data_IF_590055586224
#
_entry.id   IF_590055586224
#
_cell.length_a   1.000
_cell.length_b   1.000
_cell.length_c   1.000
_cell.angle_alpha   90.00
_cell.angle_beta   90.00
_cell.angle_gamma   90.00
#
_symmetry.space_group_name_H-M   'P 1'
#
loop_
_entity.id
_entity.type
_entity.pdbx_description
1 polymer ?
#
# COMPACT_ATOMS: atom_id res chain seq x y z
N UNK A 1 -1.14 -6.53 9.78
CA UNK A 1 -3.03 -6.18 9.56
C UNK A 1 -2.84 -5.03 8.73
N UNK A 2 -3.26 -4.52 7.98
CA UNK A 2 -3.82 -3.42 7.33
C UNK A 2 -5.20 -2.93 7.81
N UNK A 3 -5.70 -2.15 8.95
CA UNK A 3 -6.85 -1.95 9.17
C UNK A 3 -7.55 -0.48 8.51
N UNK A 4 -8.23 -0.65 8.01
CA UNK A 4 -9.01 0.10 7.33
C UNK A 4 -10.30 1.27 8.00
N UNK A 5 -10.28 2.42 8.31
CA UNK A 5 -11.07 3.61 8.70
C UNK A 5 -12.51 3.01 8.91
N UNK A 6 -13.31 2.54 10.00
CA UNK A 6 -15.02 2.59 9.73
C UNK A 6 -15.57 3.07 8.10
N UNK A 7 -14.93 4.46 7.98
CA UNK A 7 -15.61 4.75 6.76
C UNK A 7 -15.28 4.03 5.24
N UNK A 8 -14.58 2.81 5.23
CA UNK A 8 -14.49 2.01 4.32
C UNK A 8 -15.37 1.66 3.44
N UNK A 9 -16.30 0.75 4.30
CA UNK A 9 -17.49 -0.16 4.23
C UNK A 9 -18.87 0.34 4.68
N UNK A 10 -19.15 1.72 4.89
CA UNK A 10 -20.14 2.30 5.57
C UNK A 10 -21.41 1.63 4.74
N UNK A 11 -21.11 1.64 3.53
CA UNK A 11 -22.58 1.47 2.62
C UNK A 11 -22.89 0.19 2.58
N UNK A 12 -22.35 -0.37 3.05
CA UNK A 12 -22.55 -2.58 3.13
C UNK A 12 -23.30 -2.74 4.78
N UNK A 13 -23.76 -1.90 5.47
CA UNK A 13 -24.80 -2.64 6.37
C UNK A 13 -25.56 -2.27 6.21
N UNK A 14 -26.19 -3.79 5.71
CA UNK A 14 -27.30 -4.50 5.05
C UNK A 14 -28.29 -5.51 6.65
N UNK A 15 -29.05 -4.94 6.80
CA UNK A 15 -29.88 -6.34 7.73
C UNK A 15 -30.21 -5.38 8.76
N UNK A 16 -30.87 -6.33 9.97
CA UNK A 16 -30.96 -6.79 10.95
C UNK A 16 -31.18 -5.74 12.14
N UNK A 17 -31.33 -4.22 11.63
CA UNK A 17 -31.46 -3.15 12.33
C UNK A 17 -32.44 -3.23 13.09
N UNK A 18 -32.63 -3.77 14.64
CA UNK A 18 -33.51 -4.15 15.56
C UNK A 18 -34.24 -5.27 14.81
N UNK A 19 -33.95 -6.24 14.01
CA UNK A 19 -34.17 -7.50 14.54
C UNK A 19 -32.98 -8.42 14.12
N UNK A 20 -32.77 -9.36 14.94
CA UNK A 20 -32.12 -10.84 14.95
C UNK A 20 -32.22 -11.63 13.84
N UNK A 21 -31.88 -11.02 12.48
CA UNK A 21 -32.05 -11.93 11.07
C UNK A 21 -30.77 -11.41 10.76
N UNK A 22 -29.92 -12.33 10.31
CA UNK A 22 -28.80 -12.77 9.12
C UNK A 22 -28.41 -11.41 9.54
N UNK A 23 -26.94 -10.99 9.94
CA UNK A 23 -26.61 -9.96 10.48
C UNK A 23 -25.41 -9.91 9.48
N UNK A 24 -24.95 -8.99 8.57
CA UNK A 24 -23.47 -8.93 7.80
C UNK A 24 -22.61 -8.76 8.39
N UNK A 25 -21.54 -9.51 8.53
CA UNK A 25 -20.38 -9.21 9.32
C UNK A 25 -19.37 -8.32 8.43
N UNK A 26 -18.57 -7.03 8.44
CA UNK A 26 -17.94 -6.23 7.37
C UNK A 26 -16.59 -6.07 7.89
N UNK A 27 -15.86 -6.54 6.60
CA UNK A 27 -14.34 -6.75 6.67
C UNK A 27 -13.77 -5.09 6.61
N UNK A 28 -13.09 -4.67 7.51
CA UNK A 28 -12.37 -3.27 8.03
C UNK A 28 -10.80 -3.78 7.50
N UNK A 29 -10.32 -5.04 7.35
CA UNK A 29 -8.80 -5.14 7.52
C UNK A 29 -8.78 -6.05 6.40
N UNK A 30 -7.42 -6.01 5.47
CA UNK A 30 -6.98 -6.70 5.08
C UNK A 30 -5.38 -7.38 5.43
N UNK A 31 -5.21 -8.34 5.56
CA UNK A 31 -3.81 -9.46 5.49
C UNK A 31 -2.81 -8.81 4.29
N UNK A 32 -1.51 -8.64 5.18
CA UNK A 32 -0.78 -8.15 4.56
C UNK A 32 0.48 -9.39 4.33
N UNK A 33 0.60 -10.11 3.40
CA UNK A 33 1.58 -11.25 3.79
C UNK A 33 3.29 -10.90 3.05
N UNK A 34 4.01 -11.24 4.40
CA UNK A 34 5.54 -11.27 3.90
C UNK A 34 6.10 -12.69 3.60
N UNK A 35 7.08 -12.37 2.59
CA UNK A 35 7.66 -14.13 1.95
C UNK A 35 9.05 -13.75 1.89
N UNK A 36 9.78 -14.86 2.17
CA UNK A 36 11.09 -14.64 1.71
C UNK A 36 11.33 -15.85 0.79
N UNK A 37 12.46 -15.54 -0.37
CA UNK A 37 12.69 -16.63 -1.12
C UNK A 37 13.78 -18.23 -0.32
N UNK A 38 14.50 -17.36 1.01
CA UNK A 38 15.40 -18.22 1.23
C UNK A 38 15.68 -18.05 2.95
N UNK A 39 15.78 -16.46 3.45
CA UNK A 39 15.81 -16.62 4.46
C UNK A 39 15.13 -14.41 4.37
N UNK A 40 14.34 -14.17 5.68
CA UNK A 40 14.09 -12.55 5.83
C UNK A 40 15.11 -11.84 6.10
N UNK A 41 16.70 -12.42 6.25
CA UNK A 41 17.50 -11.83 6.51
C UNK A 41 17.74 -10.99 4.93
N UNK A 42 17.91 -9.75 5.08
CA UNK A 42 18.28 -9.16 3.31
C UNK A 42 19.57 -8.64 3.53
N UNK A 43 20.74 -9.35 2.92
CA UNK A 43 22.28 -9.81 3.13
C UNK A 43 23.19 -8.76 1.80
N UNK A 44 22.18 -8.10 1.52
CA UNK A 44 22.87 -7.39 0.31
C UNK A 44 23.30 -6.13 0.88
N UNK A 45 23.27 -5.67 2.14
CA UNK A 45 23.90 -4.73 2.56
C UNK A 45 23.42 -3.10 2.11
N UNK A 46 23.10 -2.22 2.90
CA UNK A 46 23.21 -1.01 2.52
C UNK A 46 23.34 0.04 3.44
N UNK A 47 21.99 1.18 2.67
CA UNK A 47 21.96 2.44 3.75
C UNK A 47 20.14 2.55 3.74
N UNK A 48 19.90 1.88 4.96
CA UNK A 48 18.46 2.06 5.98
C UNK A 48 18.05 3.24 5.65
N UNK A 49 16.71 3.77 5.40
CA UNK A 49 16.00 5.49 5.48
C UNK A 49 15.20 5.01 6.45
N UNK A 50 14.64 4.03 6.85
CA UNK A 50 13.95 4.21 8.27
C UNK A 50 14.59 4.51 9.48
N UNK A 51 13.59 5.56 9.79
CA UNK A 51 14.14 6.37 11.22
C UNK A 51 13.47 5.88 12.41
N UNK A 52 14.10 5.51 13.18
CA UNK A 52 13.58 4.44 14.83
C UNK A 52 12.13 4.70 14.90
N UNK A 53 11.33 5.32 15.48
CA UNK A 53 10.02 5.76 15.41
C UNK A 53 9.23 5.36 14.62
N UNK A 54 9.68 5.44 13.11
CA UNK A 54 8.78 4.60 12.01
C UNK A 54 8.95 3.40 12.31
N UNK A 55 9.79 2.55 12.51
CA UNK A 55 10.63 1.46 12.91
C UNK A 55 9.70 0.89 13.71
N UNK A 56 9.53 1.37 14.86
CA UNK A 56 8.79 0.83 15.90
C UNK A 56 7.07 1.09 15.61
N UNK A 57 7.15 2.28 14.81
CA UNK A 57 5.34 1.95 14.44
C UNK A 57 5.25 0.69 13.50
N UNK A 58 6.09 0.80 12.38
CA UNK A 58 5.79 -0.13 11.16
C UNK A 58 6.24 -1.43 11.75
N UNK A 59 6.95 -1.91 12.59
CA UNK A 59 7.17 -3.42 13.34
C UNK A 59 5.82 -3.58 13.97
N UNK A 60 4.66 -2.91 14.48
CA UNK A 60 3.53 -3.24 14.77
C UNK A 60 2.67 -4.12 13.98
N UNK A 61 1.97 -5.29 14.52
CA UNK A 61 1.44 -6.46 13.56
C UNK A 61 -0.49 -5.56 13.06
N UNK A 62 -0.48 -4.38 13.69
CA UNK A 62 -1.79 -3.91 13.16
C UNK A 62 -1.09 -2.27 12.59
N UNK A 63 -1.68 -1.75 11.31
CA UNK A 63 -1.53 -0.74 11.14
C UNK A 63 -2.96 0.08 10.70
N UNK A 64 -2.91 0.69 11.22
CA UNK A 64 -4.38 2.14 10.95
C UNK A 64 -4.12 2.89 9.91
N UNK A 65 -4.08 2.58 8.64
CA UNK A 65 -3.56 3.69 7.32
C UNK A 65 -5.32 3.86 6.79
N UNK A 66 -5.24 5.42 6.54
CA UNK A 66 -7.11 5.15 5.98
C UNK A 66 -6.50 4.95 4.23
N UNK A 67 -7.79 4.26 3.90
CA UNK A 67 -7.77 3.89 2.47
C UNK A 67 -7.99 5.44 1.35
N UNK A 68 -7.14 5.40 0.34
CA UNK A 68 -7.25 6.45 -0.40
C UNK A 68 -8.95 6.72 -1.34
N UNK A 69 -9.17 7.59 -1.55
CA UNK A 69 -10.42 7.67 -2.18
C UNK A 69 -10.58 7.83 -3.85
N UNK A 70 -11.09 6.17 -4.27
CA UNK A 70 -11.00 6.01 -5.82
C UNK A 70 -10.85 7.57 -6.11
N UNK A 71 -12.43 7.86 -6.67
CA UNK A 71 -12.55 9.20 -7.11
C UNK A 71 -10.95 10.33 -7.30
N UNK A 72 -10.38 10.20 -6.40
CA UNK A 72 -9.37 11.12 -6.30
C UNK A 72 -8.00 10.99 -7.00
N UNK A 73 -8.09 8.96 -7.22
CA UNK A 73 -7.05 9.01 -8.10
C UNK A 73 -7.49 8.28 -9.85
N UNK A 74 -8.39 8.42 -9.62
CA UNK A 74 -8.87 7.31 -10.58
C UNK A 74 -8.68 6.08 -11.24
N UNK A 75 -8.82 5.36 -9.80
CA UNK A 75 -8.66 4.06 -9.95
C UNK A 75 -9.98 3.56 -9.11
N UNK A 76 -10.38 2.13 -9.15
CA UNK A 76 -11.23 1.82 -8.33
C UNK A 76 -10.96 1.22 -7.04
N UNK A 77 -9.42 0.73 -7.05
CA UNK A 77 -8.98 0.15 -5.83
C UNK A 77 -8.08 0.90 -5.13
N UNK A 78 -7.33 1.74 -5.00
CA UNK A 78 -6.35 2.66 -4.70
C UNK A 78 -6.06 2.32 -3.54
N UNK A 79 -4.74 1.68 -2.66
CA UNK A 79 -4.73 1.83 -1.57
C UNK A 79 -4.05 3.03 -1.16
N UNK A 80 -3.44 3.63 -0.47
CA UNK A 80 -2.76 4.80 0.38
C UNK A 80 -0.75 4.90 -0.30
N UNK A 81 -0.75 5.27 -0.55
CA UNK A 81 1.27 5.33 -0.68
C UNK A 81 1.88 5.08 0.92
N UNK A 82 1.30 5.64 1.71
CA UNK A 82 2.09 4.93 3.09
C UNK A 82 2.27 3.35 3.27
N UNK A 83 0.94 2.62 2.44
CA UNK A 83 0.99 1.38 2.56
C UNK A 83 2.48 0.74 2.35
N UNK A 84 2.89 0.81 0.88
CA UNK A 84 4.03 0.36 0.00
C UNK A 84 5.21 1.12 0.84
N UNK A 85 5.28 1.78 1.52
CA UNK A 85 5.92 2.96 1.87
C UNK A 85 7.09 1.96 3.24
N UNK A 86 5.99 1.73 3.92
CA UNK A 86 6.30 1.03 5.58
C UNK A 86 6.76 -0.49 4.41
N UNK A 87 6.64 -1.13 3.91
CA UNK A 87 6.97 -2.18 3.21
C UNK A 87 8.72 -2.17 2.70
N UNK A 88 8.40 -1.37 2.36
CA UNK A 88 9.78 -0.99 1.02
C UNK A 88 10.31 -0.34 2.15
N UNK A 89 10.58 0.26 3.10
CA UNK A 89 11.58 0.80 4.46
C UNK A 89 12.26 -0.43 5.09
N UNK A 90 10.99 -1.46 5.04
CA UNK A 90 11.14 -2.73 6.21
C UNK A 90 12.12 -3.25 5.53
N UNK A 91 12.30 -3.55 4.42
CA UNK A 91 12.89 -4.73 3.59
C UNK A 91 13.53 -4.61 2.75
N UNK A 92 14.02 -2.92 2.18
CA UNK A 92 14.57 -2.99 1.09
C UNK A 92 15.56 -1.74 1.76
N UNK A 93 16.75 -1.44 1.45
CA UNK A 93 17.82 0.07 1.22
C UNK A 93 17.59 0.76 0.16
N UNK A 94 18.41 1.79 0.59
CA UNK A 94 18.35 2.84 -0.77
C UNK A 94 18.49 2.50 -1.88
N UNK A 95 18.23 2.42 -3.28
CA UNK A 95 19.11 2.33 -4.28
C UNK A 95 18.43 0.45 -4.83
N UNK A 96 18.11 -0.08 -3.84
CA UNK A 96 17.20 -1.28 -4.52
C UNK A 96 16.32 -1.03 -5.04
N UNK A 97 15.80 -2.19 -5.98
CA UNK A 97 14.89 -2.12 -6.72
C UNK A 97 13.48 -3.00 -6.34
N UNK A 98 13.00 -2.30 -6.39
CA UNK A 98 11.15 -3.16 -6.35
C UNK A 98 10.61 -3.52 -7.34
N UNK A 99 10.00 -4.35 -7.51
CA UNK A 99 9.13 -4.91 -8.13
C UNK A 99 7.80 -4.50 -8.14
N UNK A 100 6.80 -4.27 -8.71
CA UNK A 100 5.22 -4.47 -8.76
C UNK A 100 4.72 -4.79 -9.78
N UNK A 101 4.41 -6.12 -10.33
CA UNK A 101 3.98 -6.94 -11.48
C UNK A 101 2.28 -6.18 -11.33
N UNK A 102 1.47 -5.52 -11.08
CA UNK A 102 0.43 -5.21 -10.92
C UNK A 102 0.46 -3.69 -10.62
N UNK A 103 1.11 -2.79 -11.04
CA UNK A 103 1.69 -1.39 -10.66
C UNK A 103 0.42 -0.32 -10.86
N UNK A 104 -0.75 -0.20 -11.19
CA UNK A 104 -2.03 0.15 -11.60
C UNK A 104 -1.88 1.62 -11.10
N UNK A 105 -1.86 2.02 -10.47
CA UNK A 105 -1.80 3.93 -10.91
C UNK A 105 -1.07 4.33 -10.46
N UNK A 106 0.41 3.58 -10.16
CA UNK A 106 1.68 3.81 -9.97
C UNK A 106 2.13 4.03 -8.24
N UNK A 107 1.45 3.88 -7.16
CA UNK A 107 1.27 3.76 -5.83
C UNK A 107 2.78 3.59 -5.31
N UNK A 108 2.90 2.23 -5.84
CA UNK A 108 3.98 1.39 -5.37
C UNK A 108 5.47 2.18 -5.81
N UNK A 109 5.28 2.76 -7.60
CA UNK A 109 6.35 3.72 -8.22
C UNK A 109 6.85 5.08 -6.91
N UNK A 110 5.71 5.83 -6.73
CA UNK A 110 5.81 7.43 -6.11
C UNK A 110 6.20 6.63 -4.66
N UNK A 111 5.60 5.71 -4.17
CA UNK A 111 6.33 5.03 -2.53
C UNK A 111 8.28 4.51 -2.63
N UNK A 112 8.57 4.37 -3.86
CA UNK A 112 9.76 3.55 -4.14
C UNK A 112 10.44 4.74 -4.23
N UNK A 113 10.40 5.88 -5.35
CA UNK A 113 10.64 6.93 -5.85
C UNK A 113 11.03 7.86 -4.53
N UNK A 114 9.81 8.34 -3.51
CA UNK A 114 9.97 9.33 -2.34
C UNK A 114 11.17 8.35 -1.53
N UNK A 115 11.22 7.34 -1.48
CA UNK A 115 12.40 7.09 -0.40
C UNK A 115 13.61 6.12 -1.19
N UNK A 116 13.78 6.65 -2.17
CA UNK A 116 14.89 6.85 -3.25
C UNK A 116 15.06 4.85 -3.76
N UNK A 117 14.70 4.63 -4.02
CA UNK A 117 14.44 3.34 -4.28
C UNK A 117 14.04 2.72 -5.53
N UNK A 118 15.00 2.06 -6.65
CA UNK A 118 14.28 1.87 -8.20
C UNK A 118 13.17 1.66 -8.08
N UNK A 119 12.38 1.17 -8.98
CA UNK A 119 10.93 0.64 -9.28
C UNK A 119 10.71 0.19 -10.83
N UNK A 120 10.37 -0.74 -10.73
CA UNK A 120 10.16 -1.84 -12.13
C UNK A 120 8.53 -2.54 -12.20
N UNK A 121 7.48 -1.28 -12.42
CA UNK A 121 5.97 -2.16 -12.54
C UNK A 121 5.76 -2.81 -14.54
N UNK A 122 4.77 -3.42 -14.46
CA UNK A 122 3.90 -3.76 -15.02
C UNK A 122 2.45 -3.27 -15.08
N UNK A 123 1.87 -2.83 -15.60
CA UNK A 123 0.34 -2.74 -16.16
C UNK A 123 -0.08 -2.95 -17.60
N UNK A 124 -1.29 -3.76 -17.55
CA UNK A 124 -1.71 -4.01 -19.21
C UNK A 124 -2.56 -2.99 -19.49
N UNK A 125 -3.46 -2.15 -18.47
CA UNK A 125 -4.40 -1.17 -19.18
C UNK A 125 -3.97 0.29 -19.17
N UNK A 126 -3.62 1.00 -20.22
CA UNK A 126 -2.84 1.65 -20.61
C UNK A 126 -3.29 3.25 -19.97
N UNK A 127 -4.98 3.07 -19.54
CA UNK A 127 -5.20 4.12 -19.17
C UNK A 127 -4.82 4.64 -17.78
N UNK A 128 -4.25 2.88 -16.94
CA UNK A 128 -3.87 3.42 -15.35
C UNK A 128 -2.04 3.34 -15.51
N UNK A 129 -1.74 3.22 -17.21
CA UNK A 129 0.08 3.67 -17.35
C UNK A 129 -0.27 5.38 -17.41
N UNK A 130 -1.40 5.81 -17.97
CA UNK A 130 -1.10 7.32 -17.94
C UNK A 130 -1.19 7.96 -17.17
N UNK A 131 -2.37 7.37 -16.07
CA UNK A 131 -2.66 7.84 -14.29
C UNK A 131 -1.38 7.72 -14.10
N UNK A 132 -0.58 6.74 -14.20
CA UNK A 132 0.62 6.29 -13.27
C UNK A 132 1.92 7.66 -13.49
N UNK A 133 2.04 7.75 -15.00
CA UNK A 133 3.08 8.64 -15.80
C UNK A 133 2.41 10.39 -15.21
N UNK A 134 1.60 10.82 -14.87
CA UNK A 134 0.90 11.77 -14.13
C UNK A 134 1.19 12.18 -12.88
N UNK A 135 0.78 11.05 -12.05
CA UNK A 135 1.66 11.10 -10.93
C UNK A 135 2.57 10.96 -10.76
N UNK A 136 3.48 10.60 -11.19
CA UNK A 136 4.94 10.18 -10.70
C UNK A 136 5.61 11.43 -11.61
N UNK A 137 5.22 12.48 -12.43
CA UNK A 137 5.56 13.77 -12.90
C UNK A 137 5.58 14.31 -11.93
N UNK A 138 4.13 14.66 -11.09
CA UNK A 138 3.85 15.85 -10.01
C UNK A 138 4.76 15.52 -9.06
N UNK A 139 5.52 14.11 -8.92
CA UNK A 139 5.96 14.20 -7.83
C UNK A 139 7.71 14.74 -7.51
N UNK A 140 7.61 15.16 -9.02
CA UNK A 140 9.22 15.45 -9.20
C UNK A 140 9.32 17.17 -9.37
N UNK A 141 8.55 17.55 -9.57
CA UNK A 141 8.08 19.02 -9.19
C UNK A 141 7.99 19.77 -8.40
#
# INVERSE_FOLDING_TARGET
IWQKSKGANANFAWGSWLSASNPVIRDIHEYCLVFSKDSMKNSSGGVSTIEKDEFMESTLSIWNINPEKAKKIGHPAPFPVELPKRFINLYSFKEDLVLDPFIGSGTTAIASKQLQRNYVGYEINKDYIEIADKRLRAETS
#
